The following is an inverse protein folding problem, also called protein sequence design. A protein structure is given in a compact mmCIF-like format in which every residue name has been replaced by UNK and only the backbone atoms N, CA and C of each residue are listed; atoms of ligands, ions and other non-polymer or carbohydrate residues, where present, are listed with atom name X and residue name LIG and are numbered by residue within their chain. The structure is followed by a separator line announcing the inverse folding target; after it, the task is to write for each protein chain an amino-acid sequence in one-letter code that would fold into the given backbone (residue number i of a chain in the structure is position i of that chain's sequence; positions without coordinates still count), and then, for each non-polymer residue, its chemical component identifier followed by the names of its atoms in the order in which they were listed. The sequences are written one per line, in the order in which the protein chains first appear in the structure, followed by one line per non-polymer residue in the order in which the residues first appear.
data_IF_274470954224
#
_entry.id   IF_274470954224
#
_cell.length_a   1.000
_cell.length_b   1.000
_cell.length_c   1.000
_cell.angle_alpha   90.00
_cell.angle_beta   90.00
_cell.angle_gamma   90.00
#
_symmetry.space_group_name_H-M   'P 1'
#
loop_
_entity.id
_entity.type
_entity.pdbx_description
1 polymer ?
#
# COMPACT_ATOMS: atom_id res chain seq x y z
N UNK A 1 48.58 -41.23 -5.57
CA UNK A 1 47.61 -40.35 -5.09
C UNK A 1 46.58 -41.35 -5.34
N UNK A 2 45.80 -41.95 -4.13
CA UNK A 2 44.16 -42.30 -4.13
C UNK A 2 43.39 -41.07 -4.42
N UNK A 3 42.10 -41.76 -6.29
CA UNK A 3 41.51 -40.25 -5.99
C UNK A 3 40.25 -40.71 -5.48
N UNK A 4 39.79 -39.78 -3.87
CA UNK A 4 38.82 -39.81 -3.27
C UNK A 4 37.53 -38.79 -4.35
N UNK A 5 36.68 -40.33 -4.93
CA UNK A 5 35.35 -39.72 -5.29
C UNK A 5 34.46 -39.55 -4.66
N UNK A 6 34.10 -38.30 -3.93
CA UNK A 6 32.68 -37.99 -3.04
C UNK A 6 31.49 -38.49 -3.88
N UNK A 7 31.08 -39.57 -3.30
CA UNK A 7 29.64 -40.33 -3.56
C UNK A 7 28.58 -39.30 -2.45
N UNK A 8 27.38 -38.56 -3.23
CA UNK A 8 26.81 -38.10 -1.86
C UNK A 8 25.82 -39.17 -1.81
N UNK A 9 25.45 -39.16 0.07
CA UNK A 9 24.08 -39.60 0.47
C UNK A 9 22.94 -39.31 -0.50
N UNK A 10 21.65 -40.16 -0.21
CA UNK A 10 21.04 -39.97 -0.84
C UNK A 10 19.74 -38.81 -0.24
N UNK A 11 19.12 -37.70 -0.56
CA UNK A 11 18.28 -36.83 0.33
C UNK A 11 16.92 -37.37 1.35
N UNK A 12 17.56 -36.97 1.65
CA UNK A 12 16.29 -37.18 2.99
C UNK A 12 15.90 -36.16 3.52
N UNK A 13 14.47 -36.76 3.48
CA UNK A 13 13.41 -35.21 4.26
C UNK A 13 13.61 -34.98 5.32
N UNK A 14 13.60 -33.29 5.23
CA UNK A 14 13.82 -32.38 6.18
C UNK A 14 13.09 -32.66 7.33
N UNK A 15 14.16 -32.73 8.57
CA UNK A 15 14.00 -33.04 10.30
C UNK A 15 12.36 -32.50 10.47
N UNK A 16 11.48 -33.31 10.88
CA UNK A 16 10.09 -32.89 11.47
C UNK A 16 10.34 -31.63 12.31
N UNK A 17 9.17 -30.58 11.75
CA UNK A 17 9.69 -28.75 12.52
C UNK A 17 10.68 -28.39 11.42
N UNK A 18 11.38 -28.73 11.11
CA UNK A 18 12.28 -27.51 10.29
C UNK A 18 11.81 -26.98 9.21
N UNK A 19 10.48 -27.42 8.38
CA UNK A 19 9.48 -26.75 7.36
C UNK A 19 7.95 -26.66 8.38
N UNK A 20 7.65 -25.49 7.48
CA UNK A 20 6.09 -25.25 7.59
C UNK A 20 5.91 -23.64 7.88
N UNK A 21 4.42 -23.23 8.28
CA UNK A 21 4.05 -22.11 8.50
C UNK A 21 4.34 -21.78 10.18
N UNK A 22 4.06 -22.63 11.06
CA UNK A 22 4.87 -22.41 12.46
C UNK A 22 6.03 -21.62 12.92
N UNK A 23 7.29 -22.71 11.93
CA UNK A 23 8.43 -22.36 11.82
C UNK A 23 8.83 -20.79 10.93
N UNK A 24 8.17 -20.78 9.86
CA UNK A 24 8.17 -19.49 9.49
C UNK A 24 7.99 -18.17 10.17
N UNK A 25 6.53 -18.13 10.90
CA UNK A 25 6.41 -17.09 11.87
C UNK A 25 7.53 -17.33 13.25
N UNK A 26 7.78 -17.87 13.52
CA UNK A 26 8.60 -18.81 14.64
C UNK A 26 10.21 -17.21 14.24
N UNK A 27 10.71 -17.85 13.03
CA UNK A 27 11.89 -17.11 11.84
C UNK A 27 11.89 -15.87 12.03
N UNK A 28 10.26 -15.48 11.54
CA UNK A 28 10.30 -13.82 10.93
C UNK A 28 9.59 -13.15 12.18
N UNK A 29 8.68 -13.22 12.61
CA UNK A 29 8.02 -12.63 13.64
C UNK A 29 8.59 -12.40 15.15
N UNK A 30 8.98 -13.93 15.88
CA UNK A 30 9.57 -14.06 17.16
C UNK A 30 11.07 -14.41 16.99
N UNK A 31 11.68 -14.17 16.70
CA UNK A 31 13.43 -14.56 16.43
C UNK A 31 13.66 -14.31 17.59
N UNK A 32 13.63 -13.21 18.29
CA UNK A 32 13.78 -12.59 19.85
C UNK A 32 12.64 -12.07 20.16
N UNK A 33 13.37 -11.68 21.58
CA UNK A 33 12.44 -10.81 22.71
C UNK A 33 11.76 -9.64 22.20
N UNK A 34 13.07 -9.02 21.59
CA UNK A 34 12.08 -7.48 20.73
C UNK A 34 11.35 -7.10 19.64
N UNK A 35 11.51 -8.33 18.58
CA UNK A 35 10.69 -8.86 17.47
C UNK A 35 9.59 -9.38 18.25
N UNK A 36 9.61 -10.07 19.26
CA UNK A 36 8.18 -10.92 19.74
C UNK A 36 7.23 -9.43 20.63
N UNK A 37 8.24 -8.78 21.10
CA UNK A 37 7.40 -7.53 22.45
C UNK A 37 7.21 -6.59 21.13
N UNK A 38 7.50 -6.49 19.54
CA UNK A 38 7.11 -5.47 18.99
C UNK A 38 5.69 -6.03 17.97
N UNK A 39 5.73 -7.30 17.41
CA UNK A 39 4.64 -8.08 17.44
C UNK A 39 3.66 -8.46 18.14
N UNK A 40 3.84 -9.09 19.30
CA UNK A 40 2.76 -8.53 20.17
C UNK A 40 2.04 -7.18 20.22
N UNK A 41 2.91 -6.20 20.21
CA UNK A 41 2.35 -4.56 20.46
C UNK A 41 1.58 -4.17 19.42
N UNK A 42 2.16 -4.79 18.18
CA UNK A 42 1.33 -4.66 16.62
C UNK A 42 0.15 -5.11 16.86
N UNK A 43 0.22 -6.48 17.02
CA UNK A 43 -0.90 -7.13 17.22
C UNK A 43 -2.16 -6.38 18.02
N UNK A 44 -1.59 -5.82 19.14
CA UNK A 44 -2.70 -5.44 20.15
C UNK A 44 -3.23 -3.73 19.59
N UNK A 45 -2.35 -2.98 18.75
CA UNK A 45 -2.60 -1.80 18.39
C UNK A 45 -4.14 -2.03 17.02
N UNK A 46 -3.72 -3.16 16.54
CA UNK A 46 -4.69 -3.42 14.92
C UNK A 46 -5.99 -4.01 16.12
N UNK A 47 -6.50 -4.66 16.81
CA UNK A 47 -7.28 -5.32 17.93
C UNK A 47 -7.68 -4.08 18.52
N UNK A 48 -7.14 -3.36 18.75
CA UNK A 48 -7.71 -2.19 19.80
C UNK A 48 -7.95 -0.84 18.47
N UNK A 49 -7.48 -1.25 17.16
CA UNK A 49 -8.34 0.15 16.23
C UNK A 49 -9.00 -0.49 15.12
N UNK A 50 -8.88 -1.57 15.16
CA UNK A 50 -9.81 -1.95 14.16
C UNK A 50 -11.37 -2.41 14.70
N UNK A 51 -11.83 -2.27 16.08
CA UNK A 51 -13.12 -2.58 16.56
C UNK A 51 -13.84 -1.47 16.25
N UNK A 52 -13.30 -0.29 17.03
CA UNK A 52 -14.09 1.47 16.59
C UNK A 52 -13.94 1.30 15.30
N UNK A 53 -13.01 1.40 14.35
CA UNK A 53 -13.23 2.21 13.29
C UNK A 53 -14.22 0.96 12.37
N UNK A 54 -14.10 0.11 12.67
CA UNK A 54 -15.14 -1.21 12.28
C UNK A 54 -16.46 -0.78 12.26
N UNK A 55 -16.57 -0.42 13.92
CA UNK A 55 -17.93 0.19 13.99
C UNK A 55 -18.95 1.03 13.43
N UNK A 56 -17.44 2.21 13.38
CA UNK A 56 -17.60 4.04 12.77
C UNK A 56 -17.96 3.89 11.37
N UNK A 57 -17.40 2.70 11.08
CA UNK A 57 -17.23 3.07 9.14
C UNK A 57 -18.36 2.25 8.63
N UNK A 58 -18.99 1.32 9.52
CA UNK A 58 -19.82 0.19 8.94
C UNK A 58 -21.22 -0.02 9.60
N UNK A 59 -21.16 -0.12 11.16
CA UNK A 59 -21.71 -0.65 11.79
C UNK A 59 -22.89 0.66 11.93
N UNK A 60 -21.99 1.52 12.32
CA UNK A 60 -23.13 2.91 13.05
C UNK A 60 -22.99 3.76 11.74
N UNK A 61 -23.16 3.64 10.60
CA UNK A 61 -22.20 4.25 9.37
C UNK A 61 -24.40 4.56 8.60
N UNK A 62 -24.36 5.81 8.01
CA UNK A 62 -25.58 6.53 7.72
C UNK A 62 -24.76 6.13 6.02
N UNK A 63 -25.87 5.14 5.83
CA UNK A 63 -25.64 4.82 4.00
C UNK A 63 -26.86 5.87 2.92
N UNK A 64 -27.86 6.58 3.38
CA UNK A 64 -28.11 7.50 2.57
C UNK A 64 -29.04 8.27 3.90
N UNK A 65 -28.92 9.36 3.45
CA UNK A 65 -29.56 10.62 4.22
C UNK A 65 -28.94 11.91 3.50
N UNK A 66 -29.90 13.26 3.74
CA UNK A 66 -29.87 14.57 3.58
C UNK A 66 -28.53 15.22 5.22
N UNK A 67 -28.00 16.14 5.14
CA UNK A 67 -27.13 17.04 6.06
C UNK A 67 -28.05 16.28 7.20
N UNK A 68 -29.12 16.72 7.61
CA UNK A 68 -29.33 16.50 8.89
C UNK A 68 -29.28 15.32 9.53
N UNK A 69 -29.30 14.26 8.19
CA UNK A 69 -29.64 12.43 9.16
C UNK A 69 -27.95 12.85 9.25
N UNK A 70 -26.91 13.03 8.21
CA UNK A 70 -25.32 12.92 8.63
C UNK A 70 -25.10 13.75 9.98
N UNK A 71 -25.69 14.34 10.43
CA UNK A 71 -25.08 15.07 11.87
C UNK A 71 -25.60 14.84 12.77
N UNK A 72 -26.53 13.62 12.55
CA UNK A 72 -27.18 13.02 13.74
C UNK A 72 -26.82 11.80 14.07
N UNK A 73 -25.87 11.59 12.98
CA UNK A 73 -25.12 9.95 12.93
C UNK A 73 -23.81 10.72 13.79
N UNK A 74 -23.73 9.10 14.67
CA UNK A 74 -22.33 8.82 15.34
C UNK A 74 -21.49 8.15 14.67
N UNK A 75 -21.82 7.28 13.50
CA UNK A 75 -20.77 6.72 12.75
C UNK A 75 -20.60 7.47 11.32
N UNK A 76 -19.56 6.78 10.26
CA UNK A 76 -19.44 7.74 8.86
C UNK A 76 -20.77 7.51 8.01
N UNK A 77 -20.49 9.15 7.62
CA UNK A 77 -21.63 9.62 6.42
C UNK A 77 -21.14 9.21 5.14
N UNK A 78 -21.80 8.17 4.60
CA UNK A 78 -21.47 7.61 3.24
C UNK A 78 -21.99 8.57 2.13
N UNK A 79 -23.10 9.43 2.37
CA UNK A 79 -23.90 10.28 1.50
C UNK A 79 -22.63 11.71 1.22
N UNK A 80 -22.46 11.88 1.91
CA UNK A 80 -21.18 13.29 2.36
C UNK A 80 -19.94 12.69 1.80
N UNK A 81 -19.51 11.70 1.55
CA UNK A 81 -18.74 10.81 0.86
C UNK A 81 -18.53 10.67 -0.58
N UNK A 82 -19.69 9.97 -0.47
CA UNK A 82 -20.30 10.08 -2.54
C UNK A 82 -19.92 11.22 -2.64
N UNK A 83 -20.73 12.44 -2.35
CA UNK A 83 -21.11 14.08 -2.85
C UNK A 83 -19.39 14.41 -2.81
N UNK A 84 -18.65 14.31 -2.11
CA UNK A 84 -16.86 14.77 -1.97
C UNK A 84 -15.78 14.03 -2.71
N UNK A 85 -16.06 12.94 -3.19
CA UNK A 85 -15.41 11.77 -3.38
C UNK A 85 -14.11 12.22 -4.46
N UNK A 86 -14.78 13.28 -5.38
CA UNK A 86 -14.04 13.35 -6.14
C UNK A 86 -13.01 14.63 -5.06
N UNK A 87 -13.33 15.60 -4.41
CA UNK A 87 -12.33 15.69 -3.54
C UNK A 87 -11.33 15.29 -2.50
N UNK A 88 -11.82 13.72 -2.14
CA UNK A 88 -10.78 12.67 -1.57
C UNK A 88 -9.76 12.34 -2.48
N UNK A 89 -10.39 12.27 -3.60
CA UNK A 89 -9.16 11.36 -4.95
C UNK A 89 -8.45 12.34 -5.38
N UNK A 90 -9.27 13.99 -5.96
CA UNK A 90 -8.21 15.03 -6.59
C UNK A 90 -8.12 16.11 -5.96
N UNK A 91 -8.15 16.47 -4.94
CA UNK A 91 -8.68 17.32 -4.22
C UNK A 91 -9.01 18.60 -5.17
N UNK A 92 -8.70 19.61 -5.15
CA UNK A 92 -8.96 20.90 -5.68
C UNK A 92 -9.01 21.02 -7.28
N UNK A 93 -8.58 20.09 -7.54
CA UNK A 93 -8.29 20.43 -9.29
C UNK A 93 -9.38 20.42 -9.98
N UNK A 94 -9.55 21.51 -11.03
CA UNK A 94 -10.68 21.51 -11.59
C UNK A 94 -10.72 20.06 -12.57
N UNK A 95 -12.09 19.82 -12.83
CA UNK A 95 -12.93 19.43 -13.50
C UNK A 95 -12.06 18.63 -15.06
N UNK A 96 -11.57 20.01 -15.55
CA UNK A 96 -11.01 19.84 -17.21
C UNK A 96 -9.42 19.35 -17.08
N UNK A 97 -9.06 19.41 -16.10
CA UNK A 97 -7.56 19.09 -15.74
C UNK A 97 -7.56 18.23 -14.84
N UNK A 98 -8.49 17.00 -15.11
CA UNK A 98 -8.18 15.67 -14.08
C UNK A 98 -7.11 14.66 -14.79
N UNK A 99 -7.07 14.95 -15.78
CA UNK A 99 -6.56 14.08 -17.06
C UNK A 99 -4.98 13.81 -16.26
N UNK A 100 -4.51 14.87 -16.10
CA UNK A 100 -2.93 15.05 -15.38
C UNK A 100 -2.75 14.27 -13.85
N UNK A 101 -4.02 14.31 -12.56
CA UNK A 101 -3.53 13.46 -11.83
C UNK A 101 -3.81 12.07 -12.34
N UNK A 102 -4.60 11.88 -13.50
CA UNK A 102 -5.15 10.27 -14.10
C UNK A 102 -3.70 9.71 -14.57
N UNK A 103 -3.15 10.46 -15.51
CA UNK A 103 -1.73 9.98 -15.72
C UNK A 103 -0.70 10.07 -14.91
N UNK A 104 -0.38 10.66 -13.87
CA UNK A 104 0.21 10.24 -12.93
C UNK A 104 0.18 9.45 -12.09
N UNK A 105 -0.80 9.42 -11.94
CA UNK A 105 -1.67 7.43 -10.99
C UNK A 105 -1.06 6.24 -12.26
N UNK A 106 -1.58 6.76 -13.60
CA UNK A 106 -1.41 5.94 -14.16
C UNK A 106 0.28 5.19 -14.53
N UNK A 107 1.06 6.65 -14.51
CA UNK A 107 2.45 6.61 -14.64
C UNK A 107 3.07 5.73 -13.69
N UNK A 108 2.59 5.87 -12.41
CA UNK A 108 3.05 5.03 -10.86
C UNK A 108 2.59 4.29 -11.28
N UNK A 109 1.37 3.89 -11.47
CA UNK A 109 1.15 2.13 -12.28
C UNK A 109 2.17 1.22 -12.52
N UNK A 110 2.40 1.72 -13.59
CA UNK A 110 3.22 0.81 -14.59
C UNK A 110 4.82 0.95 -14.20
N UNK A 111 5.57 2.43 -12.99
CA UNK A 111 6.68 2.00 -12.75
C UNK A 111 6.26 0.69 -11.56
N UNK A 112 5.49 1.20 -10.81
CA UNK A 112 5.47 0.21 -9.70
C UNK A 112 4.97 -1.22 -10.24
N UNK A 113 4.52 -1.62 -11.43
CA UNK A 113 4.34 -2.96 -12.13
C UNK A 113 5.59 -3.45 -12.38
N UNK A 114 6.66 -2.88 -13.07
CA UNK A 114 8.04 -2.76 -13.52
C UNK A 114 8.89 -3.61 -12.36
N UNK A 115 8.67 -2.55 -11.61
CA UNK A 115 9.68 -2.39 -10.42
C UNK A 115 9.30 -4.08 -10.51
N UNK A 116 8.06 -4.24 -9.38
CA UNK A 116 7.51 -5.35 -8.75
C UNK A 116 8.30 -6.69 -9.81
N UNK A 117 8.06 -6.72 -11.04
CA UNK A 117 7.94 -7.82 -11.88
C UNK A 117 9.35 -7.97 -12.47
N UNK A 118 10.68 -7.61 -11.52
CA UNK A 118 11.89 -7.84 -11.46
C UNK A 118 12.55 -7.14 -12.95
N UNK A 119 11.82 -7.11 -13.95
CA UNK A 119 12.08 -7.47 -15.27
C UNK A 119 13.29 -6.08 -15.54
N UNK A 120 13.73 -4.90 -15.28
CA UNK A 120 14.32 -4.13 -15.67
C UNK A 120 15.46 -4.10 -14.87
N UNK A 121 16.82 -3.37 -15.23
CA UNK A 121 18.12 -3.39 -14.14
C UNK A 121 18.04 -2.23 -12.91
N UNK A 122 18.41 -2.71 -12.11
CA UNK A 122 18.51 -1.54 -10.90
C UNK A 122 18.63 0.05 -11.88
N UNK A 123 20.10 0.16 -12.21
CA UNK A 123 20.16 1.67 -12.97
C UNK A 123 18.61 2.42 -13.80
N UNK A 124 18.03 1.41 -14.45
CA UNK A 124 16.70 1.35 -15.40
C UNK A 124 15.76 2.48 -14.26
N UNK A 125 15.82 0.80 -13.04
CA UNK A 125 14.71 1.14 -12.40
C UNK A 125 14.66 3.03 -11.61
N UNK A 126 15.74 3.32 -10.73
CA UNK A 126 16.02 4.42 -10.30
C UNK A 126 15.91 5.66 -11.14
N UNK A 127 16.55 5.24 -12.34
CA UNK A 127 15.96 6.58 -14.05
C UNK A 127 14.47 6.60 -14.22
N UNK A 128 13.51 5.13 -14.06
CA UNK A 128 12.27 5.15 -13.87
C UNK A 128 11.36 5.82 -13.11
N UNK A 129 12.21 5.78 -11.50
CA UNK A 129 11.39 6.55 -10.65
C UNK A 129 11.68 8.00 -10.10
N UNK A 130 13.00 8.91 -10.69
CA UNK A 130 13.42 9.45 -10.80
C UNK A 130 12.60 10.68 -11.80
N UNK A 131 12.11 10.02 -12.64
CA UNK A 131 11.93 10.11 -13.92
C UNK A 131 10.20 9.83 -13.75
N UNK A 132 9.54 9.50 -13.12
CA UNK A 132 8.03 9.49 -12.19
C UNK A 132 7.53 10.92 -11.75
N UNK A 133 8.95 11.04 -10.56
CA UNK A 133 8.63 11.84 -9.60
C UNK A 133 9.06 13.72 -10.65
N UNK A 134 9.73 13.53 -11.23
CA UNK A 134 10.02 14.90 -12.21
C UNK A 134 8.63 14.88 -12.68
N UNK A 135 8.14 14.11 -13.32
CA UNK A 135 7.36 14.40 -14.52
C UNK A 135 5.88 14.37 -13.92
N UNK A 136 5.51 13.81 -12.57
CA UNK A 136 4.51 14.38 -11.76
C UNK A 136 4.24 15.60 -11.03
N UNK A 137 5.69 15.91 -10.55
CA UNK A 137 5.65 17.39 -10.10
C UNK A 137 5.34 18.64 -11.12
N UNK A 138 6.02 18.05 -12.74
CA UNK A 138 5.15 18.88 -13.64
C UNK A 138 3.92 19.02 -13.80
N UNK A 139 3.31 17.90 -13.58
CA UNK A 139 1.98 17.17 -14.08
C UNK A 139 1.07 18.09 -12.80
N UNK A 140 1.82 18.00 -11.77
CA UNK A 140 1.12 18.98 -10.49
C UNK A 140 1.17 20.30 -10.41
N UNK A 141 2.15 21.08 -10.24
CA UNK A 141 2.79 22.41 -10.56
C UNK A 141 2.53 23.23 -11.52
N UNK A 142 2.16 22.55 -12.95
CA UNK A 142 2.01 23.28 -14.24
C UNK A 142 3.48 24.41 -14.73
N UNK A 143 3.56 24.18 -15.59
CA UNK A 143 4.36 24.97 -16.55
C UNK A 143 4.76 24.46 -17.59
N UNK A 144 5.62 25.46 -18.63
CA UNK A 144 5.82 25.22 -20.05
C UNK A 144 4.85 24.96 -20.88
N UNK A 145 3.56 26.36 -20.80
CA UNK A 145 2.14 25.90 -21.36
C UNK A 145 0.83 25.31 -20.69
N UNK A 146 1.19 25.01 -19.52
CA UNK A 146 0.49 24.43 -19.02
C UNK A 146 -0.02 25.36 -18.02
N UNK A 147 -1.72 25.61 -17.75
CA UNK A 147 -2.32 26.49 -16.84
C UNK A 147 -1.78 26.01 -15.70
N UNK A 148 -1.29 27.01 -14.42
CA UNK A 148 -0.94 26.72 -13.21
C UNK A 148 -2.32 26.90 -12.53
N UNK A 149 -2.47 25.62 -11.88
CA UNK A 149 -3.67 25.17 -10.82
C UNK A 149 -3.31 25.87 -9.71
N UNK A 150 -4.35 26.97 -9.16
CA UNK A 150 -3.63 27.45 -7.88
C UNK A 150 -4.19 26.68 -6.46
N UNK A 151 -3.50 26.51 -5.88
CA UNK A 151 -3.01 25.75 -4.79
C UNK A 151 -3.81 26.86 -3.81
#
# INVERSE_FOLDING_TARGET
MANLVFIPAPDLPPPPGQVGIIRWLKLNFFKDTFSSVLTLLGLYFIFWITGPLLSWFILDAVYAGDSAACNAAEGACWSFIRAQIKLFLFGLFPRDLLWRPILAAALLAITFALTATRIIPVLAMVLCWTALVLISYWLFAGGFGLQSVPT
#
